data_IF_273132524358
#
_entry.id   IF_273132524358
#
_cell.length_a   1.000
_cell.length_b   1.000
_cell.length_c   1.000
_cell.angle_alpha   90.00
_cell.angle_beta   90.00
_cell.angle_gamma   90.00
#
_symmetry.space_group_name_H-M   'P 1'
#
loop_
_entity.id
_entity.type
_entity.pdbx_description
1 polymer ?
#
# COMPACT_ATOMS: atom_id res chain seq x y z
N UNK A 1 24.15 9.28 2.17
CA UNK A 1 22.59 9.28 3.47
C UNK A 1 21.56 10.01 2.57
N UNK A 2 20.71 8.93 2.51
CA UNK A 2 19.12 9.66 2.58
C UNK A 2 18.77 11.32 3.25
N UNK A 3 18.26 11.68 2.20
CA UNK A 3 17.80 12.98 3.30
C UNK A 3 16.19 12.84 3.66
N UNK A 4 16.08 13.73 4.68
CA UNK A 4 14.55 13.31 5.00
C UNK A 4 13.42 13.90 3.87
N UNK A 5 13.66 14.40 2.70
CA UNK A 5 12.69 14.70 1.97
C UNK A 5 13.02 13.79 1.37
N UNK A 6 13.78 12.99 0.83
CA UNK A 6 13.46 11.65 -0.28
C UNK A 6 12.99 10.14 0.65
N UNK A 7 12.47 10.61 2.08
CA UNK A 7 11.64 9.18 2.59
C UNK A 7 10.53 9.54 2.28
N UNK A 8 9.73 8.18 2.13
CA UNK A 8 8.63 7.85 1.67
C UNK A 8 7.34 7.89 2.70
N UNK A 9 8.23 7.03 3.83
CA UNK A 9 7.17 7.26 5.20
C UNK A 9 7.64 8.54 6.12
N UNK A 10 6.80 9.51 5.86
CA UNK A 10 7.01 10.87 6.52
C UNK A 10 6.89 10.51 7.96
N UNK A 11 5.44 10.28 7.81
CA UNK A 11 4.93 10.36 9.48
C UNK A 11 5.00 8.63 10.21
N UNK A 12 6.43 7.89 10.00
CA UNK A 12 7.00 6.91 10.56
C UNK A 12 7.00 6.92 11.87
N UNK A 13 7.06 7.85 12.51
CA UNK A 13 7.11 8.28 14.25
C UNK A 13 6.35 8.79 15.02
N UNK A 14 4.39 8.50 14.19
CA UNK A 14 2.94 8.97 14.86
C UNK A 14 3.71 10.42 15.15
N UNK A 15 4.35 11.56 14.91
CA UNK A 15 4.39 12.67 15.67
C UNK A 15 3.98 13.64 14.03
N UNK A 16 3.39 13.81 13.41
CA UNK A 16 1.89 13.69 12.52
C UNK A 16 0.50 13.42 12.65
N UNK A 17 -0.44 14.32 12.45
CA UNK A 17 -2.20 13.85 12.28
C UNK A 17 -1.81 12.46 11.48
N UNK A 18 -2.42 11.40 12.09
CA UNK A 18 -2.44 10.08 10.80
C UNK A 18 -4.06 10.04 10.18
N UNK A 19 -4.93 11.41 10.49
CA UNK A 19 -5.77 11.03 9.57
C UNK A 19 -6.07 11.49 8.19
N UNK A 20 -7.05 11.18 7.39
CA UNK A 20 -6.88 11.85 6.04
C UNK A 20 -6.65 12.77 5.58
N UNK A 21 -6.92 13.91 6.69
CA UNK A 21 -6.42 15.52 6.31
C UNK A 21 -5.10 15.89 6.40
N UNK A 22 -4.32 14.72 7.37
CA UNK A 22 -3.03 14.98 8.04
C UNK A 22 -2.35 14.26 6.86
N UNK A 23 -2.71 13.04 6.28
CA UNK A 23 -2.07 12.08 5.03
C UNK A 23 -2.09 13.22 4.31
N UNK A 24 -3.49 13.77 3.58
CA UNK A 24 -3.05 14.65 2.52
C UNK A 24 -2.26 15.94 2.47
N UNK A 25 -2.30 16.48 3.47
CA UNK A 25 -1.12 17.26 3.83
C UNK A 25 0.01 17.07 4.18
N UNK A 26 0.59 15.80 3.74
CA UNK A 26 1.97 15.36 3.53
C UNK A 26 1.77 14.73 2.35
N UNK A 27 1.13 15.11 1.28
CA UNK A 27 1.05 14.60 -0.26
C UNK A 27 0.59 13.05 -0.32
N UNK A 28 -0.30 12.38 0.40
CA UNK A 28 -0.95 11.11 -0.09
C UNK A 28 -2.25 11.22 -0.12
N UNK A 29 -2.98 10.89 -1.66
CA UNK A 29 -4.05 11.06 -1.94
C UNK A 29 -3.88 12.20 -3.25
N UNK A 30 -2.90 12.41 -3.50
CA UNK A 30 -2.30 13.74 -4.20
C UNK A 30 -2.02 12.85 -5.68
N UNK A 31 -3.34 13.39 -6.82
CA UNK A 31 -2.59 12.65 -8.00
C UNK A 31 -3.37 11.38 -8.32
N UNK A 32 -3.87 10.90 -7.44
CA UNK A 32 -4.12 8.89 -7.41
C UNK A 32 -5.16 9.17 -8.27
N UNK A 33 -6.24 9.89 -8.47
CA UNK A 33 -7.30 9.69 -9.90
C UNK A 33 -6.18 9.97 -11.18
N UNK A 34 -5.41 10.85 -11.18
CA UNK A 34 -4.36 11.37 -12.35
C UNK A 34 -3.52 9.79 -13.14
N UNK A 35 -3.26 9.01 -11.58
CA UNK A 35 -2.27 7.82 -11.81
C UNK A 35 -3.32 6.78 -11.97
N UNK A 36 -4.66 7.00 -12.13
CA UNK A 36 -5.24 5.65 -11.93
C UNK A 36 -6.06 5.81 -13.63
N UNK A 37 -6.08 7.29 -14.52
CA UNK A 37 -6.30 7.68 -15.82
C UNK A 37 -5.48 7.11 -16.52
N UNK A 38 -3.54 6.70 -16.54
CA UNK A 38 -3.35 6.08 -17.43
C UNK A 38 -3.06 4.90 -17.61
N UNK A 39 -3.95 4.32 -17.03
CA UNK A 39 -4.07 2.78 -17.08
C UNK A 39 -3.13 1.83 -15.92
N UNK A 40 -3.83 0.63 -16.51
CA UNK A 40 -3.28 -0.62 -15.60
C UNK A 40 -1.82 -1.01 -16.08
N UNK A 41 -1.47 -0.89 -17.61
CA UNK A 41 -0.83 -1.29 -18.37
C UNK A 41 0.60 0.05 -17.60
N UNK A 42 0.22 1.11 -17.57
CA UNK A 42 1.11 2.46 -16.89
C UNK A 42 1.44 1.96 -15.79
N UNK A 43 0.62 2.05 -14.70
CA UNK A 43 0.76 1.46 -13.31
C UNK A 43 2.08 0.05 -13.39
N UNK A 44 1.95 -0.75 -14.00
CA UNK A 44 2.22 -2.05 -14.17
C UNK A 44 4.28 -1.48 -14.28
N UNK A 45 4.20 -0.34 -15.92
CA UNK A 45 5.55 -0.35 -16.31
C UNK A 45 6.02 0.08 -15.46
N UNK A 46 5.52 1.63 -14.99
CA UNK A 46 6.28 2.42 -13.56
C UNK A 46 7.04 1.77 -12.55
N UNK A 47 6.17 0.55 -11.94
CA UNK A 47 6.61 -0.27 -10.63
C UNK A 47 7.72 -1.23 -11.14
N UNK A 48 8.02 -1.56 -12.95
CA UNK A 48 8.94 -2.60 -13.30
C UNK A 48 10.04 -1.34 -13.41
N UNK A 49 9.58 0.21 -14.25
CA UNK A 49 11.20 0.74 -14.17
C UNK A 49 11.37 1.30 -12.92
N UNK A 50 10.79 1.45 -11.73
CA UNK A 50 11.39 1.80 -10.60
C UNK A 50 12.55 0.72 -9.97
N UNK A 51 12.71 -0.67 -10.44
CA UNK A 51 13.14 -1.24 -10.41
C UNK A 51 12.93 -1.83 -8.79
N UNK A 52 11.66 -1.81 -8.05
CA UNK A 52 11.24 -2.42 -6.76
C UNK A 52 11.00 -3.82 -6.46
N UNK A 53 12.05 -4.30 -5.49
CA UNK A 53 11.93 -5.86 -5.05
C UNK A 53 10.93 -5.93 -3.81
N UNK A 54 10.72 -7.14 -3.29
CA UNK A 54 9.77 -7.51 -2.65
C UNK A 54 10.09 -7.07 -1.16
N UNK A 55 9.53 -6.33 -0.07
CA UNK A 55 9.90 -6.15 1.12
C UNK A 55 9.64 -6.63 1.97
N UNK A 56 9.11 -8.10 1.84
CA UNK A 56 8.77 -9.20 2.78
C UNK A 56 9.92 -10.17 3.13
N UNK A 57 11.11 -10.27 1.99
CA UNK A 57 12.26 -11.08 2.70
C UNK A 57 12.74 -12.07 1.66
N UNK A 58 11.71 -12.00 0.07
CA UNK A 58 12.00 -12.99 -1.19
C UNK A 58 12.72 -12.42 -2.10
N UNK A 59 12.67 -10.98 -1.96
CA UNK A 59 13.00 -9.84 -2.73
C UNK A 59 12.83 -10.11 -4.26
N UNK A 60 11.60 -10.42 -4.63
CA UNK A 60 11.18 -10.98 -5.85
C UNK A 60 10.88 -9.36 -6.68
N UNK A 61 11.10 -9.25 -7.90
CA UNK A 61 11.05 -8.33 -8.14
C UNK A 61 9.02 -7.55 -8.51
N UNK A 62 9.00 -6.83 -7.72
CA UNK A 62 7.29 -6.25 -7.80
C UNK A 62 6.58 -6.32 -9.06
N UNK A 63 6.80 -4.97 -9.62
CA UNK A 63 6.24 -4.73 -11.07
C UNK A 63 6.14 -6.00 -11.78
N UNK A 64 6.97 -7.21 -11.68
CA UNK A 64 7.23 -8.15 -12.77
C UNK A 64 5.94 -9.44 -12.15
N UNK A 65 6.02 -8.93 -10.85
CA UNK A 65 4.95 -9.64 -9.96
C UNK A 65 3.46 -9.56 -10.36
N UNK A 66 3.37 -8.36 -10.35
CA UNK A 66 2.17 -8.35 -10.92
C UNK A 66 1.92 -7.87 -12.29
N UNK A 67 2.87 -8.33 -13.44
CA UNK A 67 1.86 -8.31 -14.36
C UNK A 67 1.90 -9.91 -14.70
N UNK A 68 2.13 -10.75 -13.68
CA UNK A 68 0.99 -11.74 -14.35
C UNK A 68 -0.47 -12.35 -13.76
N UNK A 69 -0.48 -11.34 -13.10
CA UNK A 69 -2.23 -11.23 -13.34
C UNK A 69 -2.82 -11.17 -14.61
N UNK A 70 -3.93 -11.82 -14.92
CA UNK A 70 -4.76 -12.13 -15.89
C UNK A 70 -5.13 -10.86 -16.54
N UNK A 71 -5.17 -10.17 -18.06
CA UNK A 71 -5.10 -9.12 -18.56
C UNK A 71 -7.14 -9.31 -18.33
N UNK A 72 -7.07 -10.28 -19.04
CA UNK A 72 -8.54 -10.71 -19.24
C UNK A 72 -9.00 -11.57 -18.43
N UNK A 73 -10.22 -11.05 -17.48
CA UNK A 73 -11.30 -12.06 -16.60
C UNK A 73 -11.92 -12.98 -16.92
N UNK A 74 -11.65 -14.56 -16.59
CA UNK A 74 -11.75 -15.65 -16.73
C UNK A 74 -13.55 -15.74 -16.84
N UNK A 75 -14.29 -14.45 -15.81
CA UNK A 75 -15.48 -14.70 -14.99
C UNK A 75 -15.09 -14.65 -13.62
N UNK A 76 -13.87 -14.99 -13.55
CA UNK A 76 -13.29 -15.21 -11.57
C UNK A 76 -13.01 -13.28 -11.21
N UNK A 77 -13.64 -13.29 -10.05
CA UNK A 77 -12.77 -12.02 -9.59
C UNK A 77 -11.27 -12.13 -9.07
N UNK A 78 -10.56 -11.49 -9.54
CA UNK A 78 -9.19 -11.04 -9.58
C UNK A 78 -8.97 -10.28 -7.26
N UNK A 79 -7.88 -10.98 -6.66
CA UNK A 79 -8.36 -10.29 -5.59
C UNK A 79 -6.93 -9.97 -5.21
N UNK A 80 -6.61 -8.64 -4.30
CA UNK A 80 -5.06 -8.38 -3.50
C UNK A 80 -5.02 -8.80 -2.15
N UNK A 81 -4.19 -9.41 -2.18
CA UNK A 81 -4.12 -9.80 -0.52
C UNK A 81 -2.65 -8.95 -0.04
N UNK A 82 -2.66 -8.16 1.04
CA UNK A 82 -1.65 -7.28 1.78
C UNK A 82 -0.98 -8.44 3.03
N UNK A 83 -0.31 -8.86 2.67
CA UNK A 83 0.57 -9.20 4.08
C UNK A 83 0.65 -8.63 4.97
N UNK A 84 0.43 -8.48 6.35
CA UNK A 84 0.52 -7.39 7.11
C UNK A 84 0.59 -8.23 8.49
N UNK A 85 1.11 -9.60 8.42
CA UNK A 85 1.15 -10.48 9.97
C UNK A 85 2.54 -10.09 10.58
N UNK A 86 3.70 -9.80 9.97
CA UNK A 86 5.25 -9.23 10.51
C UNK A 86 5.48 -10.11 11.36
N UNK A 87 5.38 -11.74 11.74
CA UNK A 87 5.73 -12.13 12.47
C UNK A 87 7.24 -12.74 12.84
N UNK A 88 7.96 -12.56 11.78
CA UNK A 88 9.56 -12.27 11.60
C UNK A 88 10.21 -11.98 13.12
N UNK A 89 11.09 -12.26 13.66
CA UNK A 89 11.45 -11.99 15.13
C UNK A 89 12.38 -10.40 14.30
N UNK A 90 12.35 -9.50 15.25
CA UNK A 90 12.98 -7.98 14.98
C UNK A 90 12.34 -7.38 13.64
N UNK A 91 11.59 -7.53 13.15
CA UNK A 91 10.90 -6.96 12.08
C UNK A 91 9.36 -6.22 12.98
N UNK A 92 9.57 -4.97 12.39
CA UNK A 92 8.25 -3.98 13.21
C UNK A 92 8.14 -2.43 12.10
N UNK A 93 8.92 -2.94 10.97
CA UNK A 93 8.37 -1.87 9.95
C UNK A 93 7.21 -1.91 9.55
N UNK A 94 6.02 -2.73 9.37
CA UNK A 94 4.72 -2.82 8.65
C UNK A 94 3.77 -2.42 10.39
N UNK A 95 4.02 -2.90 11.17
CA UNK A 95 3.58 -2.01 12.47
C UNK A 95 3.38 -0.81 12.61
N UNK A 96 4.40 -0.16 12.58
CA UNK A 96 4.94 1.40 12.24
C UNK A 96 3.98 1.73 10.71
N UNK A 97 4.14 1.49 9.79
CA UNK A 97 3.18 1.69 8.87
C UNK A 97 1.54 1.75 8.80
N UNK A 98 1.22 0.56 9.49
CA UNK A 98 -0.47 0.78 9.96
C UNK A 98 -0.12 1.57 11.12
N UNK A 99 0.28 2.02 11.85
CA UNK A 99 -0.39 2.72 13.71
C UNK A 99 -0.07 4.15 12.83
N UNK A 100 0.65 4.93 12.28
CA UNK A 100 1.30 6.22 11.82
C UNK A 100 1.26 6.50 10.86
N UNK A 101 0.83 5.62 9.64
CA UNK A 101 0.30 6.36 8.25
C UNK A 101 -0.14 5.73 7.46
N UNK A 102 -1.31 5.46 7.55
CA UNK A 102 -1.81 3.66 7.74
C UNK A 102 -2.82 4.20 6.17
N UNK A 103 -3.05 5.59 5.97
CA UNK A 103 -3.51 5.98 4.16
C UNK A 103 -2.59 5.62 3.47
N UNK A 104 -1.18 5.40 3.41
CA UNK A 104 0.33 5.39 2.69
C UNK A 104 -0.24 3.68 2.27
N UNK A 105 -0.88 2.88 2.90
CA UNK A 105 -1.27 1.58 2.85
C UNK A 105 -2.51 1.57 1.78
N UNK A 106 -3.37 2.37 2.30
CA UNK A 106 -4.88 1.95 1.80
C UNK A 106 -4.51 2.52 0.68
N UNK A 107 -3.99 4.10 -0.06
CA UNK A 107 -3.96 4.66 -1.28
C UNK A 107 -2.75 3.36 -2.07
N UNK A 108 -2.10 2.66 -1.19
CA UNK A 108 -1.14 1.81 -1.85
C UNK A 108 -1.98 0.37 -2.33
N UNK A 109 -3.28 0.04 -1.65
CA UNK A 109 -3.91 -0.68 -2.13
C UNK A 109 -5.12 -1.26 -2.79
N UNK A 110 -5.38 0.34 -3.49
CA UNK A 110 -6.22 1.03 -4.56
C UNK A 110 -5.32 1.08 -5.77
N UNK A 111 -4.32 1.50 -5.55
CA UNK A 111 -3.10 1.30 -6.88
C UNK A 111 -2.87 0.27 -7.38
N UNK A 112 -2.55 -0.41 -6.15
CA UNK A 112 -1.87 -1.85 -6.59
C UNK A 112 -2.72 -2.96 -7.08
N UNK A 113 -4.14 -2.64 -6.76
CA UNK A 113 -5.00 -3.53 -6.79
C UNK A 113 -5.98 -2.95 -8.38
N UNK A 114 -5.94 -1.59 -8.63
CA UNK A 114 -5.98 -1.47 -9.87
C UNK A 114 -5.76 -1.64 -11.27
N UNK A 115 -3.79 -1.59 -10.91
CA UNK A 115 -3.09 -2.36 -12.02
C UNK A 115 -2.94 -3.71 -12.20
N UNK A 116 -3.51 -4.02 -11.13
CA UNK A 116 -3.28 -6.21 -11.24
C UNK A 116 -5.02 -6.19 -11.83
N UNK A 117 -6.16 -5.44 -11.64
CA UNK A 117 -7.59 -5.46 -11.77
C UNK A 117 -8.30 -6.24 -10.58
N UNK A 118 -7.87 -6.22 -9.51
CA UNK A 118 -8.11 -6.74 -8.53
C UNK A 118 -9.94 -6.68 -7.95
N UNK A 119 -10.92 -6.85 -7.83
CA UNK A 119 -11.82 -6.56 -7.80
C UNK A 119 -12.08 -6.34 -6.25
N UNK A 120 -11.34 -6.94 -5.10
CA UNK A 120 -11.22 -6.26 -3.64
C UNK A 120 -9.30 -6.51 -3.19
N UNK A 121 -9.60 -5.94 -1.89
CA UNK A 121 -8.35 -5.72 -1.19
C UNK A 121 -8.45 -6.40 -0.04
N UNK A 122 -7.49 -7.58 0.24
CA UNK A 122 -7.71 -8.38 1.44
C UNK A 122 -6.58 -7.56 2.49
N UNK A 123 -6.08 -7.27 3.59
CA UNK A 123 -5.44 -6.54 4.06
C UNK A 123 -5.33 -7.89 5.93
N UNK A 124 -4.38 -8.97 5.48
CA UNK A 124 -3.82 -9.77 6.62
C UNK A 124 -3.37 -9.24 7.51
N UNK A 125 -3.69 -8.87 8.36
CA UNK A 125 -3.36 -8.13 9.66
C UNK A 125 -2.92 -8.88 10.79
N UNK A 126 -2.02 -8.64 11.65
CA UNK A 126 -1.39 -10.09 12.55
C UNK A 126 -2.77 -9.63 13.70
N UNK A 127 -2.88 -11.32 14.58
CA UNK A 127 -3.92 -11.31 15.98
C UNK A 127 -3.61 -10.06 16.76
N UNK A 128 -2.02 -9.70 16.90
CA UNK A 128 -1.87 -9.19 17.85
C UNK A 128 -1.74 -8.06 18.01
N UNK A 129 -1.61 -7.20 16.50
CA UNK A 129 -1.85 -5.89 16.02
C UNK A 129 -3.39 -5.19 16.06
N UNK A 130 -3.36 -4.84 17.69
CA UNK A 130 -5.14 -4.22 17.64
C UNK A 130 -5.55 -3.39 17.84
N UNK A 131 -4.25 -2.50 18.25
CA UNK A 131 -4.02 -0.88 18.10
C UNK A 131 -3.89 -0.40 16.38
N UNK A 132 -2.83 -0.92 15.93
CA UNK A 132 -2.88 -0.78 14.25
C UNK A 132 -3.64 -1.05 13.41
N UNK A 133 -4.64 -2.38 13.93
CA UNK A 133 -6.18 -2.86 12.93
C UNK A 133 -6.92 -1.62 13.58
N UNK A 134 -7.31 -0.53 14.80
CA UNK A 134 -8.00 -0.23 14.88
C UNK A 134 -7.92 1.32 13.86
N UNK A 135 -6.16 1.58 13.86
CA UNK A 135 -5.71 2.86 13.38
C UNK A 135 -6.54 2.51 11.87
N UNK A 136 -5.73 1.53 11.43
CA UNK A 136 -5.83 1.27 9.58
C UNK A 136 -7.70 0.90 9.45
N UNK A 137 -8.27 0.32 10.43
CA UNK A 137 -9.68 0.30 10.00
C UNK A 137 -10.24 1.84 10.26
N UNK A 138 -10.27 3.09 11.16
CA UNK A 138 -10.59 3.94 10.85
C UNK A 138 -9.90 5.06 9.82
N UNK A 139 -8.68 4.82 9.03
CA UNK A 139 -8.46 5.70 7.73
C UNK A 139 -8.81 4.75 6.63
N UNK A 140 -9.01 3.27 7.33
CA UNK A 140 -10.57 2.50 5.36
C UNK A 140 -11.64 3.83 5.89
N UNK A 141 -12.28 4.00 6.68
CA UNK A 141 -13.78 4.56 7.05
C UNK A 141 -13.55 5.73 6.67
N UNK A 142 -11.97 6.54 7.26
CA UNK A 142 -12.46 8.19 6.31
C UNK A 142 -12.12 7.79 5.02
N UNK A 143 -11.32 6.70 4.25
CA UNK A 143 -11.36 6.83 2.61
C UNK A 143 -12.50 6.07 1.53
N UNK A 144 -13.33 5.62 2.60
CA UNK A 144 -14.84 5.36 2.42
C UNK A 144 -16.12 6.65 2.09
N UNK A 145 -16.19 7.50 2.76
CA UNK A 145 -16.50 8.85 3.10
C UNK A 145 -16.16 9.71 2.08
#
# INVERSE_FOLDING_TARGET
MLKDEDRIFTNLYGMHDRSLAGARARGHWDGTKEILAKGRDWIVSEMKASGLRGRGGAGFPTGLKWSFMPKESDGRPAYLVVNADESEPGTCKDREIMRHDPHTLVEGCLIASFAMGAHACYIYIRGEYIREREALQAAIDEAYD
#
